data_IF_355414458871
#
_entry.id   IF_355414458871
#
_cell.length_a   1.000
_cell.length_b   1.000
_cell.length_c   1.000
_cell.angle_alpha   90.00
_cell.angle_beta   90.00
_cell.angle_gamma   90.00
#
_symmetry.space_group_name_H-M   'P 1'
#
loop_
_entity.id
_entity.type
_entity.pdbx_description
1 polymer ?
#
# COMPACT_ATOMS: atom_id res chain seq x y z
N UNK A 1 -13.27 -3.52 -4.70
CA UNK A 1 -13.86 -3.13 -3.45
C UNK A 1 -14.61 -4.20 -2.94
N UNK A 2 -15.14 -5.29 -2.77
CA UNK A 2 -15.59 -6.60 -2.24
C UNK A 2 -14.03 -6.89 -1.10
N UNK A 3 -13.15 -6.72 -1.67
CA UNK A 3 -12.11 -7.59 -0.69
C UNK A 3 -11.52 -6.27 0.26
N UNK A 4 -11.77 -4.99 0.03
CA UNK A 4 -11.02 -3.75 1.28
C UNK A 4 -12.50 -3.95 2.10
N UNK A 5 -13.52 -4.00 1.58
CA UNK A 5 -15.12 -4.33 2.81
C UNK A 5 -14.70 -5.08 3.73
N UNK A 6 -13.53 -5.88 3.69
CA UNK A 6 -13.39 -6.70 4.95
C UNK A 6 -12.72 -6.65 5.97
N UNK A 7 -12.41 -4.96 5.51
CA UNK A 7 -11.25 -4.28 6.33
C UNK A 7 -11.79 -3.17 6.75
N UNK A 8 -12.35 -2.48 5.69
CA UNK A 8 -13.49 -1.02 5.81
C UNK A 8 -14.74 -1.12 6.71
N UNK A 9 -15.00 -0.78 7.31
CA UNK A 9 -16.54 -0.37 7.49
C UNK A 9 -17.33 0.31 6.34
N UNK A 10 -18.04 -0.80 6.02
CA UNK A 10 -19.25 -0.19 4.97
C UNK A 10 -19.38 1.08 4.93
N UNK A 11 -20.49 1.15 6.18
CA UNK A 11 -21.33 2.28 7.06
C UNK A 11 -20.24 3.57 7.18
N UNK A 12 -18.72 4.07 6.92
CA UNK A 12 -17.99 4.84 7.64
C UNK A 12 -17.00 5.34 5.91
N UNK A 13 -17.66 3.68 5.05
CA UNK A 13 -16.19 4.48 3.86
C UNK A 13 -17.08 5.05 2.67
N UNK A 14 -16.87 5.94 2.16
CA UNK A 14 -17.58 6.57 0.76
C UNK A 14 -16.63 5.92 -0.36
N UNK A 15 -17.01 5.45 -1.59
CA UNK A 15 -16.74 4.90 -2.64
C UNK A 15 -16.58 6.00 -3.25
N UNK A 16 -15.57 6.51 -4.14
CA UNK A 16 -15.67 8.09 -5.45
C UNK A 16 -14.67 7.03 -6.09
N UNK A 17 -15.66 7.59 -7.60
CA UNK A 17 -14.06 7.27 -8.93
C UNK A 17 -13.89 8.66 -9.27
N UNK A 18 -12.66 8.36 -9.85
CA UNK A 18 -11.69 9.69 -10.28
C UNK A 18 -12.55 9.88 -11.63
N UNK A 19 -13.45 9.01 -12.41
CA UNK A 19 -14.26 9.32 -13.72
C UNK A 19 -15.06 10.32 -13.38
N UNK A 20 -15.48 10.62 -12.22
CA UNK A 20 -16.63 11.61 -11.91
C UNK A 20 -16.14 12.82 -12.14
N UNK A 21 -14.55 13.25 -12.42
CA UNK A 21 -14.52 14.68 -12.28
C UNK A 21 -13.41 14.86 -13.23
N UNK A 22 -12.79 13.84 -13.66
CA UNK A 22 -11.72 13.48 -14.69
C UNK A 22 -12.15 13.77 -15.95
N UNK A 23 -13.41 13.23 -16.30
CA UNK A 23 -14.20 13.49 -17.77
C UNK A 23 -14.89 14.89 -17.50
N UNK A 24 -14.72 15.90 -16.44
CA UNK A 24 -15.53 16.75 -16.74
C UNK A 24 -14.61 18.14 -17.28
N UNK A 25 -12.89 17.78 -17.42
CA UNK A 25 -11.95 18.61 -17.64
C UNK A 25 -12.30 19.29 -19.17
N UNK A 26 -12.05 19.92 -19.65
CA UNK A 26 -11.58 20.04 -21.03
C UNK A 26 -10.60 20.52 -21.19
N UNK A 27 -10.01 20.78 -21.81
CA UNK A 27 -8.52 20.65 -22.95
C UNK A 27 -7.76 22.19 -21.76
N UNK A 28 -8.93 23.11 -21.52
CA UNK A 28 -8.13 24.61 -20.70
C UNK A 28 -8.08 23.97 -19.20
N UNK A 29 -8.94 23.22 -18.55
CA UNK A 29 -8.63 22.77 -17.73
C UNK A 29 -7.12 21.94 -17.42
N UNK A 30 -7.01 21.40 -18.14
CA UNK A 30 -6.31 20.35 -18.24
C UNK A 30 -4.76 20.83 -18.50
N UNK A 31 -4.83 21.84 -19.41
CA UNK A 31 -3.78 22.49 -19.61
C UNK A 31 -3.22 23.69 -18.46
N UNK A 32 -4.50 24.30 -17.41
CA UNK A 32 -4.34 25.09 -15.93
C UNK A 32 -3.67 23.68 -15.16
N UNK A 33 -3.99 22.58 -15.27
CA UNK A 33 -3.81 21.99 -14.15
C UNK A 33 -1.60 21.47 -14.34
N UNK A 34 -1.90 21.20 -15.81
CA UNK A 34 -0.38 20.46 -16.12
C UNK A 34 0.73 22.22 -16.08
N UNK A 35 -0.07 23.26 -15.97
CA UNK A 35 0.80 24.74 -15.59
C UNK A 35 1.65 24.59 -14.19
N UNK A 36 0.86 23.89 -13.30
CA UNK A 36 1.50 23.92 -11.89
C UNK A 36 2.41 22.96 -11.48
N UNK A 37 3.31 22.21 -12.45
CA UNK A 37 4.14 21.31 -12.82
C UNK A 37 4.86 21.63 -13.70
N UNK A 38 6.63 21.26 -13.65
CA UNK A 38 7.35 21.04 -14.24
C UNK A 38 7.95 19.99 -14.89
N UNK A 39 8.37 20.14 -16.44
CA UNK A 39 9.13 18.48 -15.98
C UNK A 39 10.14 18.28 -15.63
N UNK A 40 10.72 18.84 -15.22
CA UNK A 40 11.74 19.02 -13.77
C UNK A 40 11.86 18.17 -12.89
N UNK A 41 10.40 18.99 -12.38
CA UNK A 41 9.88 18.46 -10.66
C UNK A 41 9.02 16.82 -11.50
N UNK A 42 8.64 16.84 -12.58
CA UNK A 42 8.11 15.08 -12.92
C UNK A 42 9.06 14.29 -12.86
N UNK A 43 10.46 14.75 -12.91
CA UNK A 43 11.63 13.76 -13.34
C UNK A 43 12.30 13.53 -12.16
N UNK A 44 11.55 14.17 -11.12
CA UNK A 44 12.36 13.61 -9.47
C UNK A 44 11.93 12.67 -9.61
N UNK A 45 10.29 11.84 -9.94
CA UNK A 45 10.22 10.54 -9.34
C UNK A 45 10.95 9.68 -10.01
N UNK A 46 11.63 8.63 -9.10
CA UNK A 46 12.91 7.23 -9.05
C UNK A 46 12.41 6.70 -10.45
N UNK A 47 11.49 6.32 -10.92
CA UNK A 47 11.37 5.74 -12.36
C UNK A 47 11.45 6.57 -13.62
N UNK A 48 11.39 7.25 -13.58
CA UNK A 48 11.40 8.62 -14.53
C UNK A 48 12.97 8.99 -14.54
N UNK A 49 13.18 9.72 -13.20
CA UNK A 49 14.46 9.66 -12.97
C UNK A 49 15.83 8.64 -13.41
N UNK A 50 15.24 7.36 -13.09
CA UNK A 50 15.72 6.35 -13.26
C UNK A 50 15.84 6.16 -15.53
N UNK A 51 15.04 5.93 -15.64
CA UNK A 51 14.45 6.09 -17.14
C UNK A 51 15.37 7.26 -17.82
N UNK A 52 15.26 8.20 -17.89
CA UNK A 52 15.53 9.42 -18.05
C UNK A 52 17.14 9.57 -18.07
N UNK A 53 17.82 9.19 -16.72
CA UNK A 53 19.47 8.51 -17.11
C UNK A 53 20.26 7.64 -17.91
N UNK A 54 19.30 6.70 -18.21
CA UNK A 54 19.71 5.50 -18.60
C UNK A 54 19.18 5.56 -20.06
N UNK A 55 18.66 6.64 -20.63
CA UNK A 55 18.12 7.06 -22.32
C UNK A 55 16.72 5.61 -22.18
N UNK A 56 16.03 5.28 -21.53
CA UNK A 56 14.75 4.67 -21.75
C UNK A 56 13.35 6.10 -22.12
N UNK A 57 12.80 5.42 -23.23
CA UNK A 57 11.76 6.04 -23.46
C UNK A 57 11.00 6.44 -22.14
N UNK A 58 9.98 7.87 -22.23
CA UNK A 58 9.21 8.20 -21.00
C UNK A 58 8.44 8.71 -22.18
N UNK A 59 6.92 8.23 -22.33
CA UNK A 59 5.91 8.78 -23.04
C UNK A 59 5.37 10.00 -22.22
N UNK A 60 4.34 10.74 -23.47
CA UNK A 60 3.50 12.41 -22.78
C UNK A 60 2.82 11.65 -21.99
N UNK A 61 2.04 10.96 -21.55
CA UNK A 61 0.98 10.48 -21.26
C UNK A 61 0.91 10.29 -20.01
N UNK A 62 2.37 9.42 -19.72
CA UNK A 62 2.81 9.31 -18.06
C UNK A 62 3.15 10.25 -17.29
N UNK A 63 3.44 11.72 -17.61
CA UNK A 63 3.67 12.35 -16.75
C UNK A 63 1.94 13.37 -16.30
N UNK A 64 1.38 12.94 -17.28
CA UNK A 64 -0.26 13.37 -16.63
C UNK A 64 -0.77 12.49 -15.60
N UNK A 65 -0.22 11.03 -15.53
CA UNK A 65 -0.61 10.43 -14.58
C UNK A 65 -0.68 10.68 -13.09
N UNK A 66 0.71 11.33 -12.26
CA UNK A 66 1.06 12.15 -11.18
C UNK A 66 0.15 13.15 -11.04
N UNK A 67 -0.10 13.56 -12.27
CA UNK A 67 -0.93 15.07 -12.18
C UNK A 67 -2.58 15.10 -11.90
N UNK A 68 -2.89 13.94 -12.14
CA UNK A 68 -4.10 13.61 -12.29
C UNK A 68 -4.56 12.85 -11.20
N UNK A 69 -4.00 11.84 -10.30
CA UNK A 69 -3.53 11.56 -9.18
C UNK A 69 -3.44 12.83 -7.45
N UNK A 70 -2.94 13.58 -8.02
CA UNK A 70 -2.59 15.11 -7.35
C UNK A 70 -4.16 15.76 -8.01
N UNK A 71 -4.55 15.78 -8.94
CA UNK A 71 -5.66 16.43 -8.80
C UNK A 71 -7.42 15.53 -8.19
N UNK A 72 -6.77 14.60 -8.52
CA UNK A 72 -7.53 13.88 -6.94
C UNK A 72 -7.43 14.00 -5.49
N UNK A 73 -6.45 14.46 -5.06
CA UNK A 73 -6.58 14.76 -3.62
C UNK A 73 -7.16 16.07 -3.50
N UNK A 74 -7.25 16.81 -4.55
CA UNK A 74 -7.68 18.28 -4.39
C UNK A 74 -9.33 18.19 -4.79
N UNK A 75 -9.70 17.35 -5.04
CA UNK A 75 -11.17 16.92 -5.60
C UNK A 75 -11.73 16.05 -4.07
N UNK A 76 -10.94 15.28 -3.79
CA UNK A 76 -11.51 14.46 -2.44
C UNK A 76 -11.47 15.48 -1.20
N UNK A 77 -10.54 16.52 -1.02
CA UNK A 77 -10.46 17.38 -0.66
C UNK A 77 -9.80 16.24 1.10
N UNK A 78 -8.99 15.85 1.11
CA UNK A 78 -8.88 14.89 2.20
C UNK A 78 -7.83 15.26 3.22
N UNK A 79 -8.22 15.34 5.09
CA UNK A 79 -7.03 15.87 5.80
C UNK A 79 -6.02 14.90 5.62
N UNK A 80 -6.08 13.70 5.63
CA UNK A 80 -5.04 12.66 5.67
C UNK A 80 -5.52 11.46 4.07
N UNK A 81 -4.32 11.76 3.53
CA UNK A 81 -4.16 10.80 2.73
C UNK A 81 -3.18 9.93 2.66
N UNK A 82 -3.71 8.48 2.30
CA UNK A 82 -2.34 6.84 2.62
C UNK A 82 -2.12 6.47 1.69
N UNK A 83 -0.73 6.01 1.83
CA UNK A 83 -0.40 5.33 0.47
C UNK A 83 1.01 4.60 1.09
N UNK A 84 1.73 3.95 0.14
CA UNK A 84 2.67 3.03 -0.27
C UNK A 84 3.92 4.02 -0.18
N UNK A 85 4.98 3.73 0.48
CA UNK A 85 6.17 4.50 0.12
C UNK A 85 6.66 4.87 -1.03
N UNK A 86 6.06 3.92 -2.54
CA UNK A 86 6.41 4.23 -3.52
C UNK A 86 5.46 5.19 -4.11
N UNK A 87 4.36 5.53 -3.30
CA UNK A 87 3.40 6.81 -4.04
C UNK A 87 3.58 8.13 -3.34
N UNK A 88 4.58 8.14 -1.96
CA UNK A 88 4.94 9.78 -1.76
C UNK A 88 5.03 10.63 -2.66
N UNK A 89 5.99 10.47 -3.98
CA UNK A 89 5.70 11.63 -4.95
C UNK A 89 4.27 11.78 -5.12
N UNK A 90 3.87 10.99 -6.05
CA UNK A 90 1.98 11.40 -6.33
C UNK A 90 1.68 12.34 -4.86
N UNK A 91 1.48 11.51 -3.96
CA UNK A 91 0.70 11.87 -2.36
C UNK A 91 1.53 13.70 -2.14
N UNK A 92 2.53 13.73 -2.28
CA UNK A 92 3.51 15.14 -2.45
C UNK A 92 3.33 15.96 -3.27
N UNK A 93 2.77 15.37 -4.62
CA UNK A 93 2.49 16.39 -5.76
C UNK A 93 1.12 16.82 -5.38
N UNK A 94 0.21 15.98 -4.60
CA UNK A 94 -1.53 16.47 -4.30
C UNK A 94 -1.73 17.16 -3.67
N UNK A 95 -0.34 17.57 -2.80
CA UNK A 95 0.02 18.27 -1.67
C UNK A 95 0.19 19.60 -2.30
N UNK A 96 1.06 19.68 -3.08
CA UNK A 96 1.85 20.97 -3.68
C UNK A 96 0.56 21.76 -4.81
N UNK A 97 -0.51 20.46 -5.23
CA UNK A 97 -1.45 21.05 -5.71
C UNK A 97 -2.47 21.77 -4.86
N UNK A 98 -2.49 21.28 -3.77
CA UNK A 98 -3.59 22.07 -2.71
C UNK A 98 -3.36 23.56 -2.43
N UNK A 99 -1.67 23.54 -2.03
CA UNK A 99 -1.16 24.83 -1.72
C UNK A 99 -1.44 25.36 -2.87
N UNK A 100 -0.70 25.20 -4.14
CA UNK A 100 -1.28 26.34 -4.79
C UNK A 100 -2.56 26.72 -5.42
N UNK A 101 -3.50 25.79 -4.86
CA UNK A 101 -4.97 25.95 -4.96
C UNK A 101 -5.83 26.81 -3.93
N UNK A 102 -4.76 27.26 -2.72
CA UNK A 102 -5.13 27.56 -1.47
C UNK A 102 -5.97 26.68 -0.26
N UNK A 103 -5.98 25.75 -1.08
CA UNK A 103 -6.82 24.77 0.03
C UNK A 103 -5.56 24.23 1.18
N UNK A 104 -5.68 23.96 2.53
CA UNK A 104 -5.25 23.37 3.49
C UNK A 104 -4.83 21.97 2.86
N UNK A 105 -3.08 21.76 2.87
CA UNK A 105 -2.67 20.65 2.17
C UNK A 105 -2.94 19.08 3.07
N UNK A 106 -3.21 18.21 2.80
CA UNK A 106 -3.61 17.28 3.40
C UNK A 106 -1.75 16.60 3.94
N UNK A 107 -2.50 15.65 4.71
CA UNK A 107 -1.10 14.97 5.61
C UNK A 107 -0.89 13.67 4.66
N UNK A 108 0.31 13.96 4.35
CA UNK A 108 0.67 12.58 3.19
C UNK A 108 0.95 11.26 4.34
N UNK A 109 0.63 9.92 4.72
CA UNK A 109 1.17 9.11 5.64
C UNK A 109 1.04 7.85 4.70
N UNK A 110 2.61 7.32 4.36
CA UNK A 110 3.14 6.37 3.84
C UNK A 110 3.45 5.17 4.71
N UNK A 111 3.50 3.91 4.32
CA UNK A 111 3.88 2.65 4.79
C UNK A 111 4.89 2.30 3.84
N UNK A 112 5.51 1.29 4.70
CA UNK A 112 6.58 0.36 3.42
C UNK A 112 5.77 -0.60 2.81
N UNK A 113 6.19 -1.43 1.91
CA UNK A 113 5.81 -1.82 0.88
C UNK A 113 5.64 -3.21 1.47
N UNK A 114 4.88 -4.14 1.33
CA UNK A 114 4.95 -5.69 2.04
C UNK A 114 5.91 -6.66 0.61
N UNK A 115 6.47 -7.09 0.96
CA UNK A 115 7.44 -8.20 0.33
C UNK A 115 6.03 -9.20 -0.10
N UNK A 116 6.58 -10.13 -0.54
CA UNK A 116 5.07 -10.98 -1.67
C UNK A 116 6.29 -12.43 -0.67
N UNK A 117 5.33 -14.04 -0.94
CA UNK A 117 5.32 -14.54 -0.61
C UNK A 117 7.10 -15.60 -1.22
N UNK A 118 7.74 -14.90 -2.05
CA UNK A 118 9.16 -14.93 -2.74
C UNK A 118 10.21 -14.33 -2.02
N UNK A 119 9.91 -13.26 -0.73
CA UNK A 119 10.90 -12.38 -0.12
C UNK A 119 11.49 -11.51 -0.49
N UNK A 120 11.09 -11.08 -1.99
CA UNK A 120 12.09 -10.26 -2.91
C UNK A 120 11.30 -8.72 -3.69
N UNK A 121 10.33 -9.69 -4.15
CA UNK A 121 9.28 -8.57 -5.08
C UNK A 121 8.29 -8.29 -3.90
N UNK A 122 7.64 -7.14 -4.34
CA UNK A 122 6.59 -6.57 -3.82
C UNK A 122 5.12 -7.36 -4.17
N UNK A 123 4.41 -7.51 -2.79
CA UNK A 123 3.52 -8.75 -3.07
C UNK A 123 2.22 -7.83 -4.55
N UNK A 124 2.44 -8.71 -5.31
CA UNK A 124 1.34 -8.53 -6.15
C UNK A 124 0.50 -9.91 -6.83
N UNK A 125 -0.76 -9.20 -7.65
CA UNK A 125 -1.38 -10.32 -8.23
C UNK A 125 -0.98 -10.67 -9.34
N UNK A 126 -0.11 -9.74 -9.88
CA UNK A 126 0.81 -10.23 -11.49
C UNK A 126 2.17 -11.01 -11.10
N UNK A 127 2.41 -10.94 -10.13
CA UNK A 127 3.38 -11.63 -9.83
C UNK A 127 2.98 -13.38 -8.99
N UNK A 128 1.83 -13.06 -8.84
CA UNK A 128 1.25 -14.33 -7.87
C UNK A 128 1.96 -15.07 -6.31
N UNK A 129 2.72 -14.01 -6.04
CA UNK A 129 3.79 -14.02 -4.87
C UNK A 129 2.44 -13.75 -3.71
N UNK A 130 1.37 -13.24 -4.21
CA UNK A 130 0.37 -12.69 -2.44
C UNK A 130 -0.51 -13.32 -2.26
N UNK A 131 -0.98 -13.02 -0.82
CA UNK A 131 -1.59 -13.78 0.52
C UNK A 131 -3.26 -12.74 -0.15
N UNK A 132 -3.91 -13.52 -0.66
CA UNK A 132 -5.14 -12.68 -0.76
C UNK A 132 -6.39 -12.49 0.49
N UNK A 133 -7.11 -11.67 0.56
CA UNK A 133 -7.84 -11.37 1.21
C UNK A 133 -9.32 -12.28 1.89
N UNK A 134 -9.34 -12.88 0.63
CA UNK A 134 -9.94 -13.42 0.35
C UNK A 134 -9.81 -15.24 0.38
N UNK A 135 -8.49 -15.48 0.33
CA UNK A 135 -8.67 -16.97 0.42
C UNK A 135 -9.05 -17.21 1.09
N UNK A 136 -9.05 -18.96 1.42
CA UNK A 136 -9.76 -19.87 2.52
C UNK A 136 -8.62 -19.62 3.83
N UNK A 137 -8.94 -19.98 4.68
CA UNK A 137 -8.15 -19.99 5.73
C UNK A 137 -7.07 -21.08 5.69
N UNK A 138 -7.34 -22.15 5.42
CA UNK A 138 -6.25 -23.29 4.53
C UNK A 138 -5.07 -22.46 4.06
N UNK A 139 -5.98 -21.90 2.78
CA UNK A 139 -4.55 -21.60 1.73
C UNK A 139 -3.67 -20.23 2.21
N UNK A 140 -4.36 -19.44 3.14
CA UNK A 140 -3.66 -18.14 3.73
C UNK A 140 -2.70 -18.34 4.60
N UNK A 141 -3.16 -19.76 5.22
CA UNK A 141 -2.44 -20.42 6.21
C UNK A 141 -0.96 -20.78 6.14
N UNK A 142 -0.83 -21.28 4.77
CA UNK A 142 -0.31 -22.46 4.04
C UNK A 142 1.16 -21.66 3.14
N UNK A 143 0.19 -20.09 2.53
CA UNK A 143 0.87 -18.76 1.59
C UNK A 143 1.96 -18.44 3.41
N UNK A 144 1.37 -18.44 4.46
CA UNK A 144 1.84 -17.29 5.03
C UNK A 144 3.13 -18.29 5.88
N UNK A 145 2.65 -19.45 6.22
CA UNK A 145 3.90 -20.57 6.53
C UNK A 145 5.28 -20.85 5.44
N UNK A 146 4.51 -20.74 4.23
CA UNK A 146 5.85 -20.66 3.08
C UNK A 146 6.98 -19.39 2.43
N UNK A 147 6.73 -18.23 3.16
CA UNK A 147 7.07 -16.99 3.70
C UNK A 147 8.94 -17.40 4.00
N UNK A 148 9.86 -16.60 3.42
CA UNK A 148 11.21 -16.55 4.52
C UNK A 148 10.97 -16.51 5.63
N UNK A 149 12.12 -16.78 6.98
CA UNK A 149 11.93 -16.89 7.81
C UNK A 149 12.53 -15.22 8.05
N UNK A 150 13.38 -14.33 7.80
CA UNK A 150 13.82 -13.64 7.78
C UNK A 150 12.54 -12.20 7.16
N UNK A 151 11.50 -12.74 6.72
CA UNK A 151 10.40 -11.62 6.41
C UNK A 151 9.98 -11.58 7.44
N UNK A 152 9.70 -12.90 8.92
CA UNK A 152 8.96 -12.80 9.98
C UNK A 152 8.55 -11.51 10.38
N UNK A 153 9.63 -10.99 11.26
CA UNK A 153 9.24 -9.49 11.63
C UNK A 153 8.76 -8.53 10.62
N UNK A 154 9.39 -8.50 9.45
CA UNK A 154 8.11 -7.34 8.93
C UNK A 154 6.52 -7.70 8.60
N UNK A 155 6.33 -8.71 8.35
CA UNK A 155 4.90 -9.35 8.57
C UNK A 155 4.06 -9.02 9.83
N UNK A 156 5.10 -9.24 10.74
CA UNK A 156 4.52 -9.15 12.29
C UNK A 156 3.99 -7.65 12.12
N UNK A 157 5.17 -7.00 11.80
CA UNK A 157 4.83 -4.73 11.84
C UNK A 157 3.86 -4.26 11.01
N UNK A 158 3.74 -4.90 9.56
CA UNK A 158 2.51 -4.86 8.64
C UNK A 158 1.72 -5.22 8.76
N UNK A 159 1.58 -6.62 8.83
CA UNK A 159 0.39 -7.12 8.64
C UNK A 159 -0.66 -8.00 9.73
N UNK A 160 -0.47 -7.13 11.20
CA UNK A 160 -0.59 -7.78 12.35
C UNK A 160 -1.57 -6.48 12.83
N UNK A 161 -2.08 -6.75 14.14
CA UNK A 161 -2.61 -5.76 15.26
C UNK A 161 -2.36 -6.03 15.94
N UNK A 162 -1.00 -6.70 16.79
CA UNK A 162 0.00 -6.78 17.75
C UNK A 162 0.38 -5.41 18.05
N UNK A 163 0.30 -5.78 19.64
CA UNK A 163 1.15 -4.15 20.03
C UNK A 163 2.99 -3.97 19.68
N UNK A 164 3.03 -2.64 19.56
CA UNK A 164 4.76 -2.51 19.14
C UNK A 164 5.78 -3.21 19.76
N UNK A 165 5.45 -3.16 21.21
CA UNK A 165 6.43 -3.63 22.13
C UNK A 165 6.16 -5.68 22.03
N UNK A 166 5.42 -5.71 21.88
CA UNK A 166 5.27 -7.21 22.07
C UNK A 166 5.84 -7.80 20.32
N UNK A 167 6.07 -7.36 19.12
CA UNK A 167 6.49 -7.29 18.02
C UNK A 167 7.67 -7.01 18.00
N UNK A 168 8.28 -6.03 19.08
CA UNK A 168 9.62 -6.01 19.43
C UNK A 168 10.48 -6.77 20.27
N UNK A 169 9.27 -7.73 21.13
CA UNK A 169 9.93 -8.67 21.74
C UNK A 169 10.17 -9.86 20.91
N UNK A 170 9.36 -10.01 20.19
CA UNK A 170 9.15 -11.19 18.93
C UNK A 170 10.19 -11.27 18.12
N UNK A 171 10.81 -10.39 17.94
CA UNK A 171 11.60 -9.42 16.35
C UNK A 171 13.45 -9.85 17.39
N UNK A 172 13.55 -9.45 18.62
CA UNK A 172 14.21 -9.86 19.69
C UNK A 172 14.63 -11.27 19.84
N UNK A 173 13.43 -12.26 20.07
CA UNK A 173 13.68 -13.50 20.44
C UNK A 173 14.16 -14.13 19.20
N UNK A 174 13.29 -13.98 18.06
CA UNK A 174 13.71 -14.72 17.07
C UNK A 174 15.77 -14.37 16.66
N UNK A 175 15.79 -12.93 16.55
CA UNK A 175 17.12 -13.11 16.44
C UNK A 175 17.91 -13.42 17.49
N UNK A 176 17.96 -13.53 18.99
CA UNK A 176 18.60 -14.26 19.83
C UNK A 176 19.01 -15.76 19.74
N UNK A 177 17.66 -16.65 18.91
CA UNK A 177 17.38 -17.94 18.52
C UNK A 177 16.63 -18.38 19.94
N UNK A 178 16.11 -17.12 20.76
CA UNK A 178 15.28 -18.03 21.61
C UNK A 178 13.67 -18.47 21.46
N UNK A 179 13.22 -17.77 20.54
CA UNK A 179 11.79 -18.33 19.59
C UNK A 179 11.89 -19.05 18.71
N UNK A 180 11.66 -20.15 18.59
CA UNK A 180 11.16 -21.15 17.16
C UNK A 180 10.63 -20.37 16.36
N UNK A 181 11.42 -20.34 15.19
CA UNK A 181 11.22 -19.87 13.80
C UNK A 181 9.57 -20.38 13.65
N UNK A 182 9.26 -21.91 13.48
CA UNK A 182 7.96 -22.52 13.09
C UNK A 182 7.08 -22.42 13.48
N UNK A 183 7.21 -21.94 15.23
CA UNK A 183 5.97 -21.94 16.50
C UNK A 183 5.59 -19.95 16.09
N UNK A 184 6.32 -19.40 15.91
CA UNK A 184 6.75 -17.88 15.72
C UNK A 184 5.82 -17.77 14.12
N UNK A 185 6.22 -18.29 13.16
CA UNK A 185 5.34 -18.26 11.97
C UNK A 185 3.56 -18.95 11.85
N UNK A 186 3.81 -19.84 12.66
CA UNK A 186 2.05 -19.98 12.79
C UNK A 186 1.55 -19.65 14.05
N UNK A 187 2.08 -18.78 14.42
CA UNK A 187 1.59 -17.79 15.31
C UNK A 187 1.13 -16.70 14.34
N UNK A 188 2.18 -15.91 13.72
CA UNK A 188 1.82 -14.58 12.76
C UNK A 188 0.67 -15.24 11.31
N UNK A 189 0.78 -16.65 11.28
CA UNK A 189 -0.34 -17.05 9.95
C UNK A 189 -2.01 -16.99 11.35
N UNK A 190 -1.81 -17.07 12.18
CA UNK A 190 -3.37 -17.06 13.02
C UNK A 190 -3.78 -15.55 13.12
N UNK A 191 -2.41 -14.52 13.78
CA UNK A 191 -2.97 -13.35 13.71
C UNK A 191 -3.56 -12.93 12.64
N UNK A 192 -2.78 -12.88 11.19
CA UNK A 192 -2.89 -12.62 9.78
C UNK A 192 -4.34 -12.98 9.15
N UNK A 193 -5.04 -14.61 9.99
CA UNK A 193 -5.90 -15.21 9.69
C UNK A 193 -7.34 -14.61 10.29
N UNK A 194 -6.67 -14.16 12.03
CA UNK A 194 -7.98 -13.71 12.71
C UNK A 194 -8.35 -12.13 12.10
N UNK A 195 -7.70 -11.50 11.41
CA UNK A 195 -8.42 -10.25 11.11
C UNK A 195 -9.06 -10.11 10.25
N UNK A 196 -8.99 -11.44 8.84
CA UNK A 196 -9.78 -11.36 7.75
C UNK A 196 -11.04 -12.65 7.90
N UNK A 197 -10.89 -13.19 8.74
CA UNK A 197 -11.52 -14.70 9.05
C UNK A 197 -12.26 -14.98 10.02
N UNK A 198 -12.08 -14.23 10.92
CA UNK A 198 -12.37 -14.03 12.73
C UNK A 198 -11.38 -15.02 13.84
N UNK A 199 -11.70 -14.81 14.74
CA UNK A 199 -11.22 -15.77 15.04
C UNK A 199 -11.33 -17.23 15.87
N UNK A 200 -12.73 -17.23 15.43
CA UNK A 200 -13.56 -19.17 15.65
C UNK A 200 -13.24 -20.18 15.02
N UNK A 201 -12.42 -19.40 13.53
CA UNK A 201 -11.74 -21.16 13.29
C UNK A 201 -10.69 -21.60 13.45
N UNK A 202 -10.13 -21.40 14.01
CA UNK A 202 -8.90 -21.96 14.94
C UNK A 202 -9.11 -22.62 15.83
N UNK A 203 -10.26 -23.19 16.27
CA UNK A 203 -10.62 -24.55 17.58
C UNK A 203 -10.75 -25.42 17.31
N UNK A 204 -10.64 -25.81 16.02
CA UNK A 204 -10.81 -27.52 15.03
C UNK A 204 -9.57 -27.63 16.23
N UNK A 205 -9.69 -29.21 16.22
CA UNK A 205 -8.72 -29.68 17.04
C UNK A 205 -7.80 -30.03 15.76
N UNK A 206 -6.36 -29.90 15.65
CA UNK A 206 -5.53 -30.54 14.63
C UNK A 206 -5.95 -32.35 14.79
N UNK A 207 -5.60 -32.56 13.34
CA UNK A 207 -5.26 -34.65 13.84
C UNK A 207 -4.30 -34.99 14.39
#
# INVERSE_FOLDING_TARGET
>A
MEQAMKVLDPEKTKVVHNRDWIFDLDLADLLGLLSNFTVARILERDDFSNRYHSQQPIAMHEFIYPIMQAYDSVVINADVELGGNDQLFNLLAGRELMEKKGMEPQVCLTLPLLEGLDGVRKMSKSYGNYVGLTDEPADMFGKIMSIPDELMPRYYRLATALPVDEIDDIEAGLAAGELDPNKSKRRLAREIIGIYHGCLLYTSPSP
#
